data_IF_132476918712
#
_entry.id   IF_132476918712
#
_cell.length_a   1.000
_cell.length_b   1.000
_cell.length_c   1.000
_cell.angle_alpha   90.00
_cell.angle_beta   90.00
_cell.angle_gamma   90.00
#
_symmetry.space_group_name_H-M   'P 1'
#
loop_
_entity.id
_entity.type
_entity.pdbx_description
1 polymer ?
#
# COMPACT_ATOMS: atom_id res chain seq x y z
N UNK A 1 31.00 2.05 -20.03
CA UNK A 1 29.90 1.22 -19.94
C UNK A 1 28.83 1.40 -20.37
N UNK A 2 27.74 0.90 -21.44
CA UNK A 2 26.63 1.37 -21.89
C UNK A 2 25.57 1.81 -21.19
N UNK A 3 24.45 2.76 -20.73
CA UNK A 3 23.68 2.90 -19.33
C UNK A 3 22.58 2.04 -20.29
N UNK A 4 22.61 1.29 -18.99
CA UNK A 4 21.05 0.31 -19.16
C UNK A 4 20.18 0.85 -19.29
N UNK A 5 19.82 2.33 -18.24
CA UNK A 5 18.34 3.02 -18.58
C UNK A 5 18.64 4.05 -19.85
N UNK A 6 17.48 3.83 -20.92
CA UNK A 6 17.32 4.86 -21.95
C UNK A 6 17.07 5.85 -20.80
N UNK A 7 16.98 7.10 -21.89
CA UNK A 7 15.88 8.38 -21.75
C UNK A 7 14.27 8.12 -21.59
N UNK A 8 13.85 7.33 -22.11
CA UNK A 8 12.76 7.08 -22.74
C UNK A 8 11.95 5.97 -21.80
N UNK A 9 13.10 5.37 -20.88
CA UNK A 9 12.89 4.43 -20.07
C UNK A 9 12.02 4.94 -18.72
N UNK A 10 11.03 4.09 -18.12
CA UNK A 10 10.70 4.53 -16.78
C UNK A 10 10.91 3.60 -15.78
N UNK A 11 11.86 3.97 -14.85
CA UNK A 11 12.38 2.89 -13.46
C UNK A 11 11.03 2.86 -12.57
N UNK A 12 10.24 1.66 -12.47
CA UNK A 12 9.32 1.57 -11.39
C UNK A 12 9.75 0.86 -10.01
N UNK A 13 9.24 1.44 -9.11
CA UNK A 13 9.89 0.90 -7.63
C UNK A 13 8.14 0.74 -6.90
N UNK A 14 8.48 -0.37 -6.13
CA UNK A 14 7.64 -0.84 -5.78
C UNK A 14 7.39 0.06 -4.20
N UNK A 15 5.86 0.35 -4.11
CA UNK A 15 5.42 1.24 -3.01
C UNK A 15 6.29 0.88 -1.58
N UNK A 16 6.42 -0.42 -1.18
CA UNK A 16 6.79 -1.07 -0.01
C UNK A 16 7.95 -0.81 0.39
N UNK A 17 9.00 -1.02 -0.91
CA UNK A 17 10.52 -0.22 -0.93
C UNK A 17 10.82 1.28 -0.15
N UNK A 18 9.45 1.95 -0.81
CA UNK A 18 9.66 3.02 -0.29
C UNK A 18 9.09 3.50 1.29
N UNK A 19 8.37 2.68 1.82
CA UNK A 19 7.62 2.38 3.00
C UNK A 19 9.06 2.12 3.86
N UNK A 20 9.35 1.36 3.27
CA UNK A 20 11.11 0.92 4.15
C UNK A 20 12.22 2.13 3.83
N UNK A 21 12.71 2.43 3.29
CA UNK A 21 13.24 3.70 2.73
C UNK A 21 12.95 4.95 3.56
N UNK A 22 11.67 5.21 3.53
CA UNK A 22 11.27 6.73 4.30
C UNK A 22 11.16 6.04 5.78
N UNK A 23 11.12 4.66 6.22
CA UNK A 23 11.34 4.83 7.71
C UNK A 23 9.93 4.48 8.41
N UNK A 24 8.73 4.67 7.88
CA UNK A 24 7.27 4.67 7.96
C UNK A 24 6.96 3.39 8.46
N UNK A 25 7.88 2.22 8.25
CA UNK A 25 7.40 0.87 8.24
C UNK A 25 7.44 1.00 10.30
N UNK A 26 6.43 0.29 10.67
CA UNK A 26 6.00 0.43 12.39
C UNK A 26 6.26 -1.21 12.37
N UNK A 27 7.10 -1.23 13.42
CA UNK A 27 7.23 -2.50 14.25
C UNK A 27 6.16 -2.85 14.80
N UNK A 28 5.85 -4.40 14.72
CA UNK A 28 4.53 -4.63 14.99
C UNK A 28 4.18 -4.72 16.80
N UNK A 29 5.78 -4.37 17.50
CA UNK A 29 5.89 -4.76 18.97
C UNK A 29 5.16 -3.15 19.41
N UNK A 30 5.37 -2.16 18.28
CA UNK A 30 5.17 -1.05 19.47
C UNK A 30 3.60 -1.24 19.68
N UNK A 31 2.56 -1.44 18.53
CA UNK A 31 1.26 -1.45 18.41
C UNK A 31 0.62 -2.50 19.68
N UNK A 32 0.05 -1.63 20.55
CA UNK A 32 -0.47 -2.31 21.91
C UNK A 32 -2.02 -2.12 21.81
N UNK A 33 -2.62 -3.47 21.01
CA UNK A 33 -3.70 -3.19 20.28
C UNK A 33 -4.93 -3.36 21.94
N UNK A 34 -5.74 -2.18 22.23
CA UNK A 34 -6.95 -1.82 23.32
C UNK A 34 -7.87 -2.76 23.13
N UNK A 35 -9.19 -2.27 23.57
CA UNK A 35 -10.36 -2.76 23.90
C UNK A 35 -11.18 -2.73 22.33
N UNK A 36 -10.84 -1.70 21.44
CA UNK A 36 -11.46 -1.42 20.42
C UNK A 36 -10.65 -2.21 19.12
N UNK A 37 -9.95 -2.16 19.16
CA UNK A 37 -8.80 -3.23 18.41
C UNK A 37 -9.21 -4.95 18.31
N UNK A 38 -9.42 -4.60 19.37
CA UNK A 38 -9.55 -6.47 19.90
C UNK A 38 -10.98 -6.77 19.96
N UNK A 39 -11.77 -5.95 20.02
CA UNK A 39 -13.01 -6.27 19.93
C UNK A 39 -13.60 -6.31 18.19
N UNK A 40 -13.37 -5.28 17.09
CA UNK A 40 -13.64 -5.01 15.81
C UNK A 40 -12.95 -5.78 15.46
N UNK A 41 -11.31 -6.36 15.24
CA UNK A 41 -10.30 -6.96 14.25
C UNK A 41 -11.04 -8.43 14.09
N UNK A 42 -11.94 -9.19 14.96
CA UNK A 42 -12.13 -10.71 14.88
C UNK A 42 -13.72 -10.48 14.07
N UNK A 43 -14.13 -9.02 13.94
CA UNK A 43 -15.40 -9.17 12.85
C UNK A 43 -15.45 -8.77 11.21
N UNK A 44 -13.84 -8.39 11.30
CA UNK A 44 -13.24 -8.10 9.86
C UNK A 44 -13.37 -9.80 9.26
N UNK A 45 -14.14 -9.36 7.79
CA UNK A 45 -13.61 -10.62 7.06
C UNK A 45 -12.58 -10.55 6.13
N UNK A 46 -11.69 -11.30 5.94
CA UNK A 46 -10.28 -11.32 5.08
C UNK A 46 -10.93 -11.66 4.09
N UNK A 47 -9.96 -11.02 2.88
CA UNK A 47 -10.14 -11.00 1.42
C UNK A 47 -9.33 -11.72 0.57
N UNK A 48 -9.31 -12.79 0.02
CA UNK A 48 -8.40 -13.67 -0.13
C UNK A 48 -7.01 -14.06 1.00
N UNK A 49 -5.82 -13.63 0.43
CA UNK A 49 -4.94 -13.72 1.00
C UNK A 49 -4.31 -12.40 1.57
N UNK A 50 -5.07 -11.34 1.78
CA UNK A 50 -5.27 -10.30 2.83
C UNK A 50 -5.90 -9.90 3.81
N UNK A 51 -5.44 -10.52 5.12
CA UNK A 51 -5.84 -10.42 5.97
C UNK A 51 -6.36 -9.00 6.84
N UNK A 52 -5.93 -7.51 5.99
CA UNK A 52 -6.62 -6.33 6.66
C UNK A 52 -6.42 -6.00 8.30
N UNK A 53 -7.37 -5.60 8.03
CA UNK A 53 -7.93 -5.06 9.53
C UNK A 53 -8.39 -6.27 10.35
N UNK A 54 -8.32 -7.51 10.41
CA UNK A 54 -8.34 -8.23 10.99
C UNK A 54 -7.68 -8.94 12.07
N UNK A 55 -6.52 -8.52 11.78
CA UNK A 55 -5.26 -8.08 12.62
C UNK A 55 -5.36 -7.05 14.04
N UNK A 56 -5.46 -7.48 14.95
CA UNK A 56 -5.80 -6.25 16.13
C UNK A 56 -4.44 -5.10 16.04
N UNK A 57 -3.42 -5.69 16.18
CA UNK A 57 -2.37 -4.68 16.12
C UNK A 57 -2.67 -3.23 14.69
N UNK A 58 -3.17 -3.88 13.35
CA UNK A 58 -3.45 -3.40 11.96
C UNK A 58 -4.79 -2.17 12.03
N UNK A 59 -5.73 -2.93 13.26
CA UNK A 59 -7.08 -2.32 13.90
C UNK A 59 -6.30 -1.08 14.30
N UNK A 60 -5.74 -1.43 15.21
CA UNK A 60 -5.10 -0.77 16.60
C UNK A 60 -4.05 0.73 15.77
N UNK A 61 -3.37 0.09 14.98
CA UNK A 61 -2.76 1.57 13.80
C UNK A 61 -3.78 2.24 13.16
N UNK A 62 -5.42 1.96 13.08
CA UNK A 62 -5.99 2.50 12.39
C UNK A 62 -6.81 3.59 13.45
N UNK A 63 -6.97 2.68 14.51
CA UNK A 63 -7.57 3.68 15.71
C UNK A 63 -6.75 4.96 15.90
N UNK A 64 -5.57 4.71 16.00
CA UNK A 64 -4.62 5.93 16.79
C UNK A 64 -5.34 6.97 15.39
N UNK A 65 -4.96 6.29 14.43
CA UNK A 65 -4.62 7.62 12.83
C UNK A 65 -6.06 7.96 12.88
N UNK A 66 -7.38 7.13 13.01
CA UNK A 66 -8.49 7.89 13.02
C UNK A 66 -9.37 7.89 14.14
N UNK A 67 -8.83 7.91 14.73
CA UNK A 67 -9.41 8.09 16.40
C UNK A 67 -10.45 6.83 16.65
N UNK A 68 -10.65 6.69 18.29
CA UNK A 68 -11.53 5.29 18.41
C UNK A 68 -13.00 5.69 17.67
N UNK A 69 -13.58 6.95 18.27
CA UNK A 69 -15.00 6.97 17.78
C UNK A 69 -15.32 6.87 16.55
N UNK A 70 -14.54 7.45 15.76
CA UNK A 70 -14.57 6.59 13.73
C UNK A 70 -14.63 5.56 13.50
N UNK A 71 -13.83 5.19 14.07
CA UNK A 71 -13.54 3.37 13.93
C UNK A 71 -14.64 2.97 14.34
N UNK A 72 -15.61 3.11 15.35
CA UNK A 72 -16.30 2.42 16.17
C UNK A 72 -17.93 2.79 15.24
N UNK A 73 -17.89 4.38 15.18
CA UNK A 73 -19.41 4.44 14.11
C UNK A 73 -19.30 3.83 12.99
N UNK A 74 -17.88 3.99 12.49
CA UNK A 74 -17.74 3.09 10.81
C UNK A 74 -17.88 1.51 10.99
N UNK A 75 -17.50 1.21 12.14
CA UNK A 75 -18.49 -0.27 12.10
C UNK A 75 -19.83 -0.21 12.42
N UNK A 76 -20.62 0.28 13.32
CA UNK A 76 -21.90 0.52 13.55
C UNK A 76 -22.32 0.75 12.05
N UNK A 77 -21.85 1.75 11.75
CA UNK A 77 -22.73 1.62 10.05
C UNK A 77 -22.58 1.02 8.96
N UNK A 78 -21.68 0.28 8.76
CA UNK A 78 -21.04 -1.17 8.02
C UNK A 78 -21.56 -2.10 8.61
N UNK A 79 -22.00 -2.52 10.00
CA UNK A 79 -22.89 -3.47 10.38
C UNK A 79 -24.59 -3.24 10.55
N UNK A 80 -24.76 -1.72 10.41
CA UNK A 80 -26.31 -1.47 10.11
C UNK A 80 -26.68 -1.70 8.60
N UNK A 81 -25.42 -1.48 7.15
CA UNK A 81 -25.88 -1.40 6.19
C UNK A 81 -25.86 -2.73 5.73
N UNK A 82 -24.92 -3.71 6.40
CA UNK A 82 -24.69 -4.87 5.58
C UNK A 82 -26.09 -5.53 5.51
N UNK A 83 -27.19 -5.94 5.77
CA UNK A 83 -28.20 -6.79 5.73
C UNK A 83 -28.86 -5.84 4.27
N UNK A 84 -28.46 -4.76 4.06
CA UNK A 84 -29.19 -3.98 2.75
C UNK A 84 -28.18 -4.09 1.31
N UNK A 85 -27.07 -5.13 1.73
CA UNK A 85 -26.12 -5.35 0.57
C UNK A 85 -25.53 -4.47 0.21
N UNK A 86 -25.09 -3.22 1.05
CA UNK A 86 -24.33 -2.23 1.04
C UNK A 86 -22.86 -2.76 1.63
N UNK A 87 -21.72 -2.89 0.96
CA UNK A 87 -20.40 -3.30 1.00
C UNK A 87 -19.56 -1.93 1.60
N UNK A 88 -18.35 -2.02 1.82
CA UNK A 88 -17.47 -1.05 1.91
C UNK A 88 -17.32 0.43 2.49
N UNK A 89 -18.80 0.18 3.41
CA UNK A 89 -19.07 1.90 4.30
C UNK A 89 -18.18 2.01 5.16
N UNK A 90 -17.90 0.65 5.92
CA UNK A 90 -16.40 1.28 7.08
C UNK A 90 -15.67 1.75 6.43
N UNK A 91 -14.79 1.64 5.27
CA UNK A 91 -13.51 1.66 5.09
C UNK A 91 -14.01 3.86 4.20
N UNK A 92 -15.40 3.51 4.00
CA UNK A 92 -15.53 5.53 3.67
C UNK A 92 -15.48 5.90 4.57
N UNK A 93 -16.03 5.63 5.52
CA UNK A 93 -16.36 6.51 6.98
C UNK A 93 -15.02 6.69 7.57
N UNK A 94 -14.29 5.35 8.01
CA UNK A 94 -12.93 4.53 8.53
C UNK A 94 -12.00 5.16 7.55
N UNK A 95 -11.88 5.80 6.55
CA UNK A 95 -11.06 6.90 5.51
C UNK A 95 -10.58 5.16 4.67
N UNK A 96 -10.13 5.55 3.70
CA UNK A 96 -9.21 4.55 2.68
C UNK A 96 -7.68 3.87 3.28
N UNK A 97 -7.27 4.57 3.95
CA UNK A 97 -6.31 3.95 4.65
C UNK A 97 -6.20 2.94 5.13
N UNK A 98 -7.46 2.62 5.63
CA UNK A 98 -7.60 1.42 6.47
C UNK A 98 -7.78 -0.11 5.67
N UNK A 99 -7.61 0.11 4.16
CA UNK A 99 -7.85 -1.34 3.08
C UNK A 99 -6.79 -1.53 2.65
N UNK A 100 -5.71 -0.50 2.76
CA UNK A 100 -4.04 -0.37 2.19
C UNK A 100 -3.02 -0.61 2.96
N UNK A 101 -3.32 -1.48 4.49
CA UNK A 101 -2.12 -1.92 5.21
C UNK A 101 -1.77 -3.17 4.97
N UNK A 102 -0.34 -3.28 5.02
CA UNK A 102 0.09 -4.50 4.76
C UNK A 102 1.32 -5.28 5.46
N UNK A 103 1.98 -5.76 5.40
CA UNK A 103 2.44 -6.81 6.70
C UNK A 103 1.81 -7.30 7.26
N UNK A 104 2.73 -7.84 8.47
CA UNK A 104 2.07 -8.61 9.57
C UNK A 104 1.78 -9.84 9.05
N UNK A 105 2.22 -10.58 7.60
CA UNK A 105 2.47 -11.93 6.77
C UNK A 105 3.38 -11.53 6.54
N UNK A 106 4.00 -13.07 6.18
CA UNK A 106 5.34 -13.32 4.73
C UNK A 106 5.55 -12.41 3.76
N UNK A 107 6.59 -11.96 3.51
CA UNK A 107 7.97 -11.97 4.23
C UNK A 107 7.58 -10.80 5.30
N UNK A 108 6.99 -10.19 6.00
CA UNK A 108 7.38 -8.71 7.11
C UNK A 108 6.33 -9.44 7.80
N UNK A 109 6.67 -10.38 8.38
CA UNK A 109 6.27 -10.98 9.90
C UNK A 109 5.96 -10.09 10.74
N UNK A 110 7.09 -9.14 11.71
CA UNK A 110 6.96 -8.18 12.90
C UNK A 110 6.77 -6.74 12.43
N UNK A 111 6.86 -6.47 11.06
CA UNK A 111 6.38 -5.16 10.52
C UNK A 111 5.28 -5.02 9.85
N UNK A 112 3.96 -3.64 10.17
CA UNK A 112 3.49 -3.22 9.50
C UNK A 112 3.52 -1.97 8.48
N UNK A 113 3.67 -2.49 7.27
CA UNK A 113 3.74 -1.68 6.57
C UNK A 113 2.48 -0.53 5.78
N UNK A 114 2.07 0.35 6.11
CA UNK A 114 1.38 1.55 6.21
C UNK A 114 1.12 2.15 4.79
N UNK A 115 0.26 2.53 3.75
CA UNK A 115 0.40 3.09 2.37
C UNK A 115 0.90 4.23 2.63
N UNK A 116 1.87 4.77 1.70
CA UNK A 116 2.44 5.95 1.50
C UNK A 116 1.36 7.33 1.40
N UNK A 117 1.34 8.49 2.14
CA UNK A 117 1.30 9.69 1.89
C UNK A 117 1.56 9.92 0.40
N UNK A 118 0.41 10.80 -0.10
CA UNK A 118 0.52 11.23 -1.74
C UNK A 118 1.49 12.17 -1.53
N UNK A 119 1.87 12.79 -0.64
CA UNK A 119 3.12 13.94 -0.54
C UNK A 119 4.22 13.14 -0.36
N UNK A 120 4.72 11.74 0.27
CA UNK A 120 5.57 11.44 0.54
C UNK A 120 6.36 10.71 -0.59
N UNK A 121 5.24 9.96 -1.21
CA UNK A 121 5.21 9.23 -2.67
C UNK A 121 5.83 10.71 -3.84
N UNK A 122 5.19 11.49 -3.45
CA UNK A 122 5.71 12.44 -4.77
C UNK A 122 7.21 13.42 -4.19
N UNK A 123 7.50 13.16 -2.90
CA UNK A 123 8.95 13.63 -2.96
C UNK A 123 9.95 12.49 -2.85
N UNK A 124 9.74 11.23 -2.75
CA UNK A 124 10.14 10.08 -3.05
C UNK A 124 10.66 9.91 -3.94
N UNK A 125 9.52 9.92 -5.08
CA UNK A 125 9.78 10.01 -6.57
C UNK A 125 10.51 10.81 -7.11
N UNK A 126 10.82 11.94 -6.97
CA UNK A 126 11.80 13.44 -7.23
C UNK A 126 12.96 12.87 -6.71
N UNK A 127 13.03 12.76 -5.67
CA UNK A 127 14.54 12.18 -4.90
C UNK A 127 15.31 11.22 -5.48
N UNK A 128 14.20 9.78 -5.96
CA UNK A 128 14.89 8.82 -6.43
C UNK A 128 15.33 8.91 -8.40
N UNK A 129 14.50 9.94 -9.26
CA UNK A 129 14.50 10.53 -10.10
C UNK A 129 15.48 11.06 -10.78
N UNK A 130 16.00 12.17 -9.07
CA UNK A 130 17.22 13.08 -9.58
C UNK A 130 18.20 11.96 -9.23
N UNK A 131 18.31 11.35 -8.05
CA UNK A 131 19.59 10.25 -7.52
C UNK A 131 19.89 9.20 -9.13
N UNK A 132 18.75 9.07 -9.76
CA UNK A 132 19.02 7.98 -10.50
C UNK A 132 19.50 8.64 -12.23
N UNK A 133 19.22 9.63 -12.45
CA UNK A 133 19.02 10.36 -13.29
C UNK A 133 18.25 9.87 -14.53
N UNK A 134 16.90 9.36 -13.87
CA UNK A 134 15.91 8.82 -15.15
C UNK A 134 14.70 9.00 -14.41
N UNK A 135 14.04 8.89 -15.21
CA UNK A 135 12.03 9.20 -14.82
C UNK A 135 11.45 7.81 -13.76
N UNK A 136 11.10 8.03 -13.05
CA UNK A 136 10.63 7.21 -11.55
C UNK A 136 9.19 7.08 -11.73
N UNK A 137 8.93 5.81 -11.50
CA UNK A 137 7.22 5.67 -10.92
C UNK A 137 7.23 4.54 -10.07
N UNK A 138 6.69 5.37 -8.39
CA UNK A 138 6.42 4.70 -7.22
C UNK A 138 5.20 3.82 -7.95
N UNK A 139 5.10 2.30 -7.49
CA UNK A 139 3.53 1.88 -8.05
C UNK A 139 3.24 0.28 -6.98
N UNK A 140 1.94 0.22 -6.35
CA UNK A 140 1.25 -0.77 -5.59
C UNK A 140 0.97 -1.77 -7.06
N UNK A 141 1.29 -2.71 -7.10
CA UNK A 141 1.16 -3.75 -7.72
C UNK A 141 0.85 -5.29 -6.77
N UNK A 142 -0.45 -6.04 -7.69
CA UNK A 142 -0.82 -6.94 -6.62
C UNK A 142 -1.88 -7.92 -8.27
N UNK A 143 -1.97 -9.39 -7.93
CA UNK A 143 -2.79 -9.97 -9.25
C UNK A 143 -4.30 -9.58 -9.24
N UNK A 144 -4.66 -8.47 -8.62
CA UNK A 144 -5.76 -8.08 -8.53
C UNK A 144 -5.57 -6.57 -9.48
N UNK A 145 -4.55 -6.05 -9.61
CA UNK A 145 -4.53 -5.00 -10.51
C UNK A 145 -3.68 -4.19 -9.29
N UNK A 146 -2.92 -2.90 -9.89
CA UNK A 146 -2.44 -2.02 -8.97
C UNK A 146 -2.75 -0.46 -9.30
N UNK A 147 -1.81 0.28 -8.43
CA UNK A 147 -1.68 2.19 -8.68
C UNK A 147 -0.61 2.34 -8.82
N UNK A 148 -0.44 3.71 -8.86
CA UNK A 148 1.04 4.36 -9.46
C UNK A 148 0.47 5.58 -8.16
N UNK A 149 1.50 5.20 -7.64
CA UNK A 149 1.36 6.14 -6.30
C UNK A 149 2.17 7.42 -6.59
N UNK A 150 3.01 7.49 -7.44
CA UNK A 150 3.53 8.60 -7.87
C UNK A 150 4.34 8.68 -9.03
N UNK A 151 4.42 9.65 -10.26
CA UNK A 151 5.47 9.37 -11.07
C UNK A 151 6.18 10.71 -11.48
N UNK A 152 7.54 11.09 -12.10
CA UNK A 152 8.09 11.82 -12.56
C UNK A 152 7.35 12.48 -14.17
N UNK A 153 7.19 13.71 -14.37
CA UNK A 153 6.67 14.09 -15.16
C UNK A 153 6.63 13.73 -16.68
N UNK A 154 7.99 13.19 -17.16
CA UNK A 154 8.08 12.35 -18.16
C UNK A 154 8.45 11.13 -17.91
N UNK A 155 7.92 10.46 -17.11
CA UNK A 155 7.55 9.04 -17.00
C UNK A 155 6.48 8.30 -17.88
N UNK A 156 6.61 7.43 -18.01
CA UNK A 156 5.20 6.30 -18.87
C UNK A 156 4.08 7.19 -18.38
N UNK A 157 2.72 6.97 -19.19
CA UNK A 157 1.28 7.63 -18.62
C UNK A 157 1.13 6.56 -17.58
N UNK A 158 0.63 6.61 -16.81
CA UNK A 158 -0.43 5.73 -15.43
C UNK A 158 -0.81 4.80 -16.15
N UNK A 159 -1.55 4.47 -17.14
CA UNK A 159 -1.79 3.42 -17.94
C UNK A 159 -1.53 2.62 -18.46
N UNK A 160 -0.35 2.86 -19.11
CA UNK A 160 0.74 2.09 -19.74
C UNK A 160 1.74 1.26 -18.67
N UNK A 161 2.20 1.97 -17.34
CA UNK A 161 2.78 1.51 -16.41
C UNK A 161 1.32 0.30 -15.90
N UNK A 162 0.34 0.26 -15.27
CA UNK A 162 -0.63 -0.48 -15.18
C UNK A 162 -0.57 -1.17 -16.02
N UNK A 163 -0.83 -1.38 -17.30
CA UNK A 163 -0.87 -2.05 -18.62
C UNK A 163 0.41 -3.37 -19.03
N UNK A 164 1.48 -2.63 -18.83
CA UNK A 164 3.08 -3.19 -18.52
C UNK A 164 3.26 -4.23 -17.21
N UNK A 165 2.77 -3.76 -16.33
CA UNK A 165 2.64 -4.40 -15.02
C UNK A 165 1.62 -5.29 -14.09
N UNK A 166 0.57 -5.61 -15.16
CA UNK A 166 -1.00 -5.92 -14.88
C UNK A 166 -0.54 -7.37 -14.98
N UNK A 167 0.05 -8.42 -15.18
CA UNK A 167 1.32 -9.55 -14.70
C UNK A 167 1.76 -9.76 -13.27
N UNK A 168 1.86 -8.56 -13.17
CA UNK A 168 2.30 -8.62 -11.56
C UNK A 168 3.99 -9.04 -11.64
N UNK A 169 4.85 -8.48 -12.54
CA UNK A 169 6.08 -9.10 -12.92
C UNK A 169 7.32 -8.70 -11.36
N UNK A 170 6.90 -7.60 -10.78
CA UNK A 170 7.49 -8.02 -9.32
C UNK A 170 7.28 -9.15 -8.54
N UNK A 171 6.14 -10.15 -8.84
CA UNK A 171 6.51 -11.31 -8.10
C UNK A 171 5.76 -11.08 -6.83
N UNK A 172 6.16 -12.30 -6.11
CA UNK A 172 5.13 -12.40 -4.84
C UNK A 172 6.62 -13.26 -3.89
N UNK A 173 6.27 -12.55 -2.35
CA UNK A 173 6.90 -13.18 -1.14
C UNK A 173 8.69 -12.90 -1.57
N UNK A 174 9.34 -13.67 -1.53
CA UNK A 174 11.02 -14.22 -1.39
C UNK A 174 11.62 -13.87 -3.07
N UNK A 175 10.54 -13.64 -4.12
CA UNK A 175 11.32 -13.36 -5.06
C UNK A 175 12.40 -11.90 -5.34
N UNK A 176 12.17 -10.97 -4.34
CA UNK A 176 12.94 -10.07 -3.85
C UNK A 176 13.29 -8.91 -5.07
N UNK A 177 12.48 -8.77 -5.77
CA UNK A 177 11.94 -7.75 -6.92
C UNK A 177 11.66 -6.69 -6.61
N UNK A 178 11.92 -5.76 -5.90
CA UNK A 178 11.11 -4.47 -5.84
C UNK A 178 11.15 -3.20 -6.62
N UNK A 179 11.94 -3.42 -8.20
CA UNK A 179 12.11 -2.43 -8.74
C UNK A 179 12.31 -3.40 -10.22
N UNK A 180 11.82 -2.09 -11.06
CA UNK A 180 12.69 -2.73 -12.63
C UNK A 180 12.06 -1.59 -13.88
N UNK A 181 13.02 -2.12 -14.52
CA UNK A 181 12.71 -1.14 -15.98
C UNK A 181 11.16 -1.40 -16.67
N UNK A 182 10.54 -0.03 -17.10
CA UNK A 182 9.17 -0.08 -18.47
C UNK A 182 10.11 0.27 -19.60
N UNK A 183 10.29 -0.18 -20.92
CA UNK A 183 10.63 0.59 -22.12
C UNK A 183 10.15 0.16 -22.89
N UNK A 184 9.15 2.06 -23.44
CA UNK A 184 8.58 1.88 -24.94
C UNK A 184 8.98 0.86 -25.91
N UNK A 185 7.88 0.28 -26.81
CA UNK A 185 8.29 -0.69 -27.99
C UNK A 185 8.61 0.74 -29.09
#
# INVERSE_FOLDING_TARGET
MTPICRPTDTVFVAEKLVVLLSGQAVPAATLRPGWVARLLAPRVRPHGDSLGLSIPAKMQYRVEHAGALRVVLAAAAAAATRPLGVRGVFYRLAGSLARDLDGMRPPYLDTLLPPLAPQVAVRWCERLASRLGAEVAIVDINDRGGTVRARSLHALPTTEILSALQDNPLGHCEQATPFGLLRPL
#
